data_IF_993473687589
#
_entry.id   IF_993473687589
#
_cell.length_a   1.000
_cell.length_b   1.000
_cell.length_c   1.000
_cell.angle_alpha   90.00
_cell.angle_beta   90.00
_cell.angle_gamma   90.00
#
_symmetry.space_group_name_H-M   'P 1'
#
loop_
_entity.id
_entity.type
_entity.pdbx_description
1 polymer ?
#
# COMPACT_ATOMS: atom_id res chain seq x y z
N UNK A 1 26.94 23.81 -19.94
CA UNK A 1 28.10 23.38 -18.79
C UNK A 1 26.75 21.77 -18.52
N UNK A 2 27.85 20.38 -19.14
CA UNK A 2 27.27 19.42 -19.06
C UNK A 2 27.59 18.94 -17.28
N UNK A 3 26.02 18.50 -16.74
CA UNK A 3 25.95 17.92 -15.48
C UNK A 3 26.73 16.96 -15.65
N UNK A 4 27.67 16.44 -15.07
CA UNK A 4 29.13 15.14 -14.74
C UNK A 4 27.73 14.72 -13.81
N UNK A 5 27.39 13.25 -14.59
CA UNK A 5 26.47 12.55 -13.78
C UNK A 5 27.36 11.54 -12.61
N UNK A 6 26.45 12.23 -11.65
CA UNK A 6 27.11 11.51 -10.28
C UNK A 6 26.60 9.99 -9.94
N UNK A 7 27.67 9.10 -10.59
CA UNK A 7 26.98 7.95 -10.05
C UNK A 7 27.71 7.09 -8.85
N UNK A 8 26.87 6.06 -8.88
CA UNK A 8 26.82 5.37 -7.36
C UNK A 8 27.76 4.95 -6.96
N UNK A 9 28.64 4.91 -5.86
CA UNK A 9 29.44 4.39 -5.16
C UNK A 9 29.18 2.99 -5.01
N UNK A 10 30.24 2.02 -4.49
CA UNK A 10 29.94 0.51 -4.48
C UNK A 10 29.23 0.22 -3.55
N UNK A 11 29.54 1.06 -2.46
CA UNK A 11 28.43 0.77 -1.10
C UNK A 11 26.97 1.26 -1.47
N UNK A 12 26.97 2.53 -2.31
CA UNK A 12 25.39 2.74 -2.65
C UNK A 12 24.47 1.85 -2.98
N UNK A 13 25.26 1.48 -4.38
CA UNK A 13 25.25 0.43 -5.43
C UNK A 13 24.59 -1.02 -4.82
N UNK A 14 25.38 -1.72 -3.40
CA UNK A 14 24.62 -2.53 -3.12
C UNK A 14 23.84 -2.52 -2.35
N UNK A 15 23.88 -1.83 -1.39
CA UNK A 15 22.66 -0.53 -0.47
C UNK A 15 21.32 -0.81 -1.28
N UNK A 16 21.74 0.11 -2.47
CA UNK A 16 19.95 0.18 -3.61
C UNK A 16 19.63 -1.24 -3.99
N UNK A 17 20.62 -2.03 -4.57
CA UNK A 17 20.31 -3.42 -5.05
C UNK A 17 19.41 -4.29 -3.88
N UNK A 18 20.38 -4.26 -2.95
CA UNK A 18 19.85 -5.00 -1.68
C UNK A 18 18.17 -4.57 -1.60
N UNK A 19 18.21 -3.33 -1.06
CA UNK A 19 17.01 -3.01 -0.88
C UNK A 19 15.92 -2.78 -1.73
N UNK A 20 16.11 -3.15 -3.30
CA UNK A 20 15.28 -3.69 -4.57
C UNK A 20 15.20 -5.02 -4.26
N UNK A 21 16.29 -5.65 -4.71
CA UNK A 21 15.68 -7.04 -3.97
C UNK A 21 15.06 -7.79 -3.03
N UNK A 22 15.39 -6.86 -1.54
CA UNK A 22 14.54 -7.34 -0.66
C UNK A 22 12.63 -6.86 -0.71
N UNK A 23 12.77 -5.83 -1.26
CA UNK A 23 11.16 -4.97 -1.50
C UNK A 23 10.36 -6.50 -2.40
N UNK A 24 11.09 -6.33 -3.75
CA UNK A 24 10.39 -7.14 -4.87
C UNK A 24 10.42 -8.88 -4.18
N UNK A 25 11.39 -9.47 -3.52
CA UNK A 25 10.89 -10.92 -3.49
C UNK A 25 9.94 -11.11 -2.10
N UNK A 26 10.00 -10.13 -1.04
CA UNK A 26 9.15 -9.87 0.37
C UNK A 26 7.70 -10.01 0.00
N UNK A 27 7.28 -8.80 -1.06
CA UNK A 27 6.16 -8.48 -1.79
C UNK A 27 5.78 -9.29 -2.58
N UNK A 28 6.44 -10.43 -3.45
CA UNK A 28 6.36 -11.09 -4.03
C UNK A 28 5.73 -12.40 -3.28
N UNK A 29 6.36 -13.11 -2.36
CA UNK A 29 5.86 -13.97 -1.42
C UNK A 29 5.25 -13.58 -0.64
N UNK A 30 4.47 -12.14 0.00
CA UNK A 30 3.50 -12.03 0.81
C UNK A 30 2.36 -12.13 -0.35
N UNK A 31 2.19 -11.46 -1.54
CA UNK A 31 1.13 -11.45 -2.41
C UNK A 31 0.83 -13.16 -2.81
N UNK A 32 1.49 -14.15 -3.41
CA UNK A 32 1.40 -15.27 -3.21
C UNK A 32 0.70 -15.57 -1.89
N UNK A 33 1.20 -15.45 -0.76
CA UNK A 33 0.51 -16.11 0.54
C UNK A 33 -0.90 -15.68 0.36
N UNK A 34 -0.94 -14.29 0.47
CA UNK A 34 -2.54 -14.21 0.51
C UNK A 34 -3.48 -15.27 -0.27
N UNK A 35 -2.77 -15.10 -1.70
CA UNK A 35 -3.76 -16.07 -2.80
C UNK A 35 -4.08 -17.24 -2.75
N UNK A 36 -2.56 -17.47 -2.25
CA UNK A 36 -3.21 -19.20 -1.91
C UNK A 36 -3.65 -19.86 -0.63
N UNK A 37 -3.30 -19.02 0.74
CA UNK A 37 -3.65 -19.39 1.66
C UNK A 37 -4.79 -18.72 2.40
N UNK A 38 -5.20 -17.32 1.83
CA UNK A 38 -6.70 -16.96 2.25
C UNK A 38 -7.67 -16.73 0.98
N UNK A 39 -7.38 -17.07 -0.39
CA UNK A 39 -8.00 -16.38 -1.09
C UNK A 39 -8.53 -15.17 -1.10
N UNK A 40 -7.69 -14.09 -0.79
CA UNK A 40 -7.68 -12.88 -1.04
C UNK A 40 -6.61 -12.43 -2.14
N UNK A 41 -6.88 -11.64 -3.20
CA UNK A 41 -6.23 -10.97 -3.79
C UNK A 41 -5.49 -9.64 -2.68
N UNK A 42 -3.95 -9.41 -3.30
CA UNK A 42 -3.53 -8.43 -2.49
C UNK A 42 -3.95 -7.48 -2.38
N UNK A 43 -4.81 -6.78 -3.23
CA UNK A 43 -5.41 -5.47 -3.64
C UNK A 43 -6.67 -5.31 -2.96
N UNK A 44 -7.45 -6.34 -2.54
CA UNK A 44 -8.42 -6.33 -2.13
C UNK A 44 -8.11 -6.01 -0.33
N UNK A 45 -6.74 -7.10 0.18
CA UNK A 45 -5.92 -6.62 1.57
C UNK A 45 -5.72 -5.38 1.93
N UNK A 46 -4.84 -5.06 0.65
CA UNK A 46 -4.82 -3.67 0.71
C UNK A 46 -5.82 -2.60 0.89
N UNK A 47 -6.64 -2.47 0.46
CA UNK A 47 -7.91 -1.42 1.09
C UNK A 47 -8.20 -1.75 2.05
N UNK A 48 -8.33 -3.30 2.19
CA UNK A 48 -9.20 -3.66 3.99
C UNK A 48 -8.67 -3.19 4.73
N UNK A 49 -7.25 -3.35 4.18
CA UNK A 49 -6.35 -2.64 5.81
C UNK A 49 -6.46 -1.42 5.82
N UNK A 50 -5.94 -0.53 5.15
CA UNK A 50 -6.33 0.74 5.29
C UNK A 50 -7.76 1.36 5.75
N UNK A 51 -8.65 0.48 5.55
CA UNK A 51 -9.98 1.07 5.91
C UNK A 51 -10.31 0.67 7.49
N UNK A 52 -9.91 -0.62 7.44
CA UNK A 52 -9.79 -1.03 9.57
C UNK A 52 -8.85 -0.28 10.25
N UNK A 53 -7.64 0.23 9.43
CA UNK A 53 -6.67 1.11 10.43
C UNK A 53 -7.53 2.31 11.06
N UNK A 54 -8.64 2.49 10.51
CA UNK A 54 -9.26 4.12 10.62
C UNK A 54 -10.74 3.65 12.01
N UNK A 55 -10.89 4.26 12.60
CA UNK A 55 -12.01 3.87 14.12
C UNK A 55 -13.43 3.64 13.21
N UNK A 56 -13.43 4.48 12.40
CA UNK A 56 -14.85 4.26 11.63
C UNK A 56 -14.98 3.29 10.89
N UNK A 57 -13.64 2.62 9.92
CA UNK A 57 -13.96 1.88 9.21
C UNK A 57 -13.94 2.39 7.76
N UNK A 58 -13.60 3.74 7.64
CA UNK A 58 -14.24 4.36 5.87
C UNK A 58 -13.20 5.37 6.05
N UNK A 59 -13.42 5.59 4.58
CA UNK A 59 -12.01 6.69 3.32
C UNK A 59 -12.57 7.25 2.48
N UNK A 60 -11.70 8.57 2.19
CA UNK A 60 -12.85 9.03 0.81
C UNK A 60 -11.91 8.34 -0.01
N UNK A 61 -12.20 8.15 -1.49
CA UNK A 61 -12.17 7.31 -2.22
C UNK A 61 -10.42 7.68 -3.03
N UNK A 62 -10.68 9.18 -3.06
CA UNK A 62 -9.30 10.26 -3.25
C UNK A 62 -7.82 9.56 -2.11
N UNK A 63 -8.46 9.73 -0.73
CA UNK A 63 -7.09 9.37 -0.13
C UNK A 63 -6.76 8.13 0.21
N UNK A 64 -7.68 7.00 0.29
CA UNK A 64 -7.40 5.77 -0.69
C UNK A 64 -6.45 5.81 -1.52
N UNK A 65 -6.97 6.32 -2.55
CA UNK A 65 -6.01 6.19 -3.49
C UNK A 65 -4.80 7.03 -3.56
N UNK A 66 -4.40 7.79 -3.07
CA UNK A 66 -3.17 8.55 -2.77
C UNK A 66 -2.72 7.41 -1.69
N UNK A 67 -3.15 6.90 -0.76
CA UNK A 67 -2.66 5.77 0.85
C UNK A 67 -1.89 4.74 -0.18
N UNK A 68 -2.58 4.34 -1.43
CA UNK A 68 -1.74 3.32 -1.65
C UNK A 68 -1.45 3.34 -3.41
N UNK A 69 -1.08 4.54 -3.43
CA UNK A 69 -0.31 4.98 -4.48
C UNK A 69 -1.10 4.78 -5.48
N UNK A 70 -2.93 4.35 -5.87
CA UNK A 70 -2.96 4.22 -6.58
C UNK A 70 -3.77 5.61 -7.73
N UNK A 71 -3.51 5.29 -9.33
CA UNK A 71 -4.72 6.35 -10.11
C UNK A 71 -5.66 6.52 -9.46
N UNK A 72 -6.28 7.30 -9.94
CA UNK A 72 -7.89 7.48 -9.51
C UNK A 72 -8.56 6.88 -9.99
N UNK A 73 -8.44 6.26 -11.34
CA UNK A 73 -9.31 5.75 -12.10
C UNK A 73 -9.33 4.05 -11.85
N UNK A 74 -8.00 3.89 -11.29
CA UNK A 74 -7.77 2.30 -11.08
C UNK A 74 -8.36 1.93 -9.68
N UNK A 75 -8.57 3.08 -8.91
CA UNK A 75 -8.96 2.55 -7.46
C UNK A 75 -10.96 3.25 -7.70
N UNK A 76 -11.03 3.63 -8.30
CA UNK A 76 -12.44 3.75 -8.68
C UNK A 76 -13.01 2.77 -9.19
N UNK A 77 -12.48 1.40 -10.02
CA UNK A 77 -12.64 0.83 -11.31
C UNK A 77 -12.43 -0.59 -9.68
N UNK A 78 -11.59 -0.31 -9.36
CA UNK A 78 -11.18 -1.60 -7.80
C UNK A 78 -12.23 -1.70 -6.97
N UNK A 79 -12.84 -0.54 -6.36
CA UNK A 79 -14.12 -0.34 -5.29
C UNK A 79 -15.27 -1.10 -6.19
N UNK A 80 -15.59 -0.41 -7.58
CA UNK A 80 -16.55 -1.05 -7.93
C UNK A 80 -16.77 -2.33 -7.96
N UNK A 81 -15.72 -3.65 -8.15
CA UNK A 81 -15.58 -4.56 -8.07
C UNK A 81 -15.62 -5.20 -6.62
N UNK A 82 -15.37 -4.31 -5.46
CA UNK A 82 -15.14 -4.61 -4.22
C UNK A 82 -17.00 -4.35 -3.54
N UNK A 83 -17.11 -3.69 -4.47
CA UNK A 83 -19.02 -3.38 -3.71
C UNK A 83 -19.37 -4.20 -4.39
N UNK A 84 -19.26 -5.28 -5.92
CA UNK A 84 -20.31 -5.96 -6.30
C UNK A 84 -19.84 -7.16 -5.43
N UNK A 85 -19.02 -7.38 -4.59
CA UNK A 85 -18.69 -8.85 -3.77
C UNK A 85 -19.10 -8.03 -2.74
N UNK A 86 -19.74 -7.20 -2.33
CA UNK A 86 -20.36 -6.83 -0.70
C UNK A 86 -18.88 -6.72 0.73
N UNK A 87 -17.51 -6.68 -0.49
CA UNK A 87 -16.33 -6.06 0.86
C UNK A 87 -16.58 -5.05 1.33
N UNK A 88 -16.99 -3.90 0.62
CA UNK A 88 -16.95 -2.48 0.45
C UNK A 88 -18.50 -1.74 0.25
N UNK A 89 -18.61 -0.80 0.68
CA UNK A 89 -19.89 -0.26 0.29
C UNK A 89 -19.52 1.26 -0.15
N UNK A 90 -20.02 1.82 -0.78
CA UNK A 90 -19.82 3.65 -0.93
C UNK A 90 -21.31 4.49 -0.80
N UNK A 91 -20.43 5.32 0.14
CA UNK A 91 -21.29 6.18 0.88
C UNK A 91 -21.04 7.45 0.72
N UNK A 92 -22.07 7.97 -0.14
CA UNK A 92 -22.37 8.88 -1.05
C UNK A 92 -22.93 10.28 0.12
N UNK A 93 -21.92 10.76 0.50
CA UNK A 93 -21.84 11.96 1.05
C UNK A 93 -22.94 12.87 0.42
N UNK A 94 -24.34 13.36 0.79
CA UNK A 94 -24.72 14.43 -0.61
C UNK A 94 -24.45 15.56 -0.08
N UNK A 95 -23.84 15.95 0.88
CA UNK A 95 -23.51 17.61 1.55
C UNK A 95 -22.03 17.95 1.04
N UNK A 96 -20.72 17.34 0.89
CA UNK A 96 -19.77 17.68 0.26
C UNK A 96 -19.62 16.94 -1.08
N UNK A 97 -19.02 18.09 -2.43
CA UNK A 97 -18.78 17.25 -3.84
C UNK A 97 -17.48 17.47 -3.45
N UNK A 98 -16.93 16.61 -2.21
CA UNK A 98 -15.40 16.39 -2.29
C UNK A 98 -15.25 14.63 -2.38
N UNK A 99 -16.05 13.99 -2.58
CA UNK A 99 -16.00 12.53 -3.28
C UNK A 99 -16.66 11.65 -2.42
N UNK A 100 -16.95 10.54 -2.92
CA UNK A 100 -17.27 9.38 -2.13
C UNK A 100 -16.83 9.11 -1.02
N UNK A 101 -17.19 8.23 -0.13
CA UNK A 101 -16.24 7.16 1.19
C UNK A 101 -16.61 6.24 0.47
N UNK A 102 -15.73 5.49 0.85
CA UNK A 102 -15.35 3.91 1.12
C UNK A 102 -15.80 3.28 2.22
N UNK A 103 -16.54 2.64 2.61
CA UNK A 103 -16.62 1.92 3.49
C UNK A 103 -16.64 0.41 3.90
N UNK A 104 -15.82 -0.07 4.88
CA UNK A 104 -15.81 -1.81 4.86
C UNK A 104 -16.99 -2.18 5.03
N UNK A 105 -17.82 -3.32 4.72
CA UNK A 105 -19.22 -4.09 5.40
C UNK A 105 -18.45 -5.32 6.29
N UNK A 106 -19.77 -5.44 7.32
CA UNK A 106 -18.85 -6.83 7.97
C UNK A 106 -18.94 -7.97 7.44
N UNK A 107 -18.99 -8.16 6.25
CA UNK A 107 -17.82 -8.88 4.81
C UNK A 107 -16.86 -8.84 4.84
N UNK A 108 -16.42 -7.56 4.86
CA UNK A 108 -15.06 -6.92 4.39
C UNK A 108 -13.95 -7.36 5.37
N UNK A 109 -14.83 -7.40 6.91
CA UNK A 109 -14.07 -7.22 8.13
C UNK A 109 -13.66 -8.67 8.50
N UNK A 110 -15.04 -9.46 8.28
CA UNK A 110 -14.19 -10.34 8.38
C UNK A 110 -13.08 -11.44 7.46
N UNK A 111 -13.33 -10.99 5.96
CA UNK A 111 -12.28 -11.22 5.26
C UNK A 111 -11.27 -11.17 5.69
N UNK A 112 -10.80 -9.64 6.31
CA UNK A 112 -9.80 -9.24 6.62
C UNK A 112 -9.13 -10.41 8.39
N UNK A 113 -10.01 -9.87 8.67
CA UNK A 113 -10.20 -11.11 10.47
C UNK A 113 -9.54 -12.22 10.09
N UNK A 114 -10.36 -12.97 8.76
CA UNK A 114 -9.86 -14.02 8.48
C UNK A 114 -8.08 -14.65 7.80
N UNK A 115 -7.62 -12.94 7.23
CA UNK A 115 -6.76 -13.19 6.44
C UNK A 115 -5.36 -12.51 7.30
N UNK A 116 -5.43 -11.36 8.37
CA UNK A 116 -4.73 -11.23 8.54
C UNK A 116 -3.36 -12.04 9.58
N UNK A 117 -4.33 -12.60 11.03
CA UNK A 117 -3.33 -13.45 11.44
C UNK A 117 -2.04 -14.19 10.80
N UNK A 118 -2.57 -14.58 9.36
CA UNK A 118 -1.14 -15.54 8.51
C UNK A 118 -0.46 -14.54 7.85
N UNK A 119 -1.13 -13.32 7.13
CA UNK A 119 -0.49 -12.23 6.98
C UNK A 119 0.78 -11.48 8.10
N UNK A 120 0.66 -11.44 9.13
CA UNK A 120 1.08 -10.94 10.17
C UNK A 120 2.38 -12.15 10.34
N UNK A 121 2.01 -12.99 10.45
CA UNK A 121 2.84 -14.26 10.80
C UNK A 121 4.18 -14.47 9.55
N UNK A 122 3.36 -14.62 8.68
CA UNK A 122 4.58 -14.52 7.01
C UNK A 122 5.33 -13.43 7.21
N UNK A 123 5.06 -12.10 7.63
CA UNK A 123 5.61 -10.53 7.64
C UNK A 123 6.75 -11.06 8.61
N UNK A 124 6.55 -11.46 10.25
CA UNK A 124 7.04 -11.82 11.23
C UNK A 124 7.92 -13.12 10.84
N UNK A 125 7.76 -13.84 10.41
CA UNK A 125 8.92 -15.45 10.03
C UNK A 125 10.08 -14.93 9.00
N UNK A 126 8.96 -13.73 7.73
CA UNK A 126 10.24 -13.47 7.04
C UNK A 126 11.30 -12.23 6.93
N UNK A 127 10.94 -11.31 7.90
CA UNK A 127 11.05 -10.20 8.34
C UNK A 127 11.80 -10.00 9.68
N UNK A 128 10.50 -9.91 10.48
CA UNK A 128 10.69 -9.01 11.89
C UNK A 128 11.59 -10.26 12.84
N UNK A 129 11.59 -11.28 12.70
CA UNK A 129 12.21 -12.35 13.32
C UNK A 129 13.89 -12.55 12.99
N UNK A 130 13.89 -11.52 12.33
CA UNK A 130 15.53 -11.18 11.57
C UNK A 130 15.89 -10.34 11.28
N UNK A 131 15.16 -9.20 12.45
CA UNK A 131 16.06 -7.58 12.01
C UNK A 131 15.76 -7.39 13.63
N UNK A 132 17.00 -7.10 14.49
CA UNK A 132 17.44 -6.65 15.41
C UNK A 132 16.46 -5.41 15.88
N UNK A 133 15.98 -4.85 16.90
CA UNK A 133 15.48 -3.80 17.47
C UNK A 133 15.87 -2.34 16.70
N UNK A 134 17.22 -2.40 17.08
CA UNK A 134 17.85 -1.28 16.55
C UNK A 134 18.01 -1.32 14.67
N UNK A 135 18.24 -2.06 14.29
CA UNK A 135 17.59 -1.98 12.94
C UNK A 135 16.34 -1.63 12.23
N UNK A 136 15.60 -2.14 12.84
CA UNK A 136 14.05 -1.90 12.87
C UNK A 136 13.92 -0.82 12.77
N UNK A 137 14.35 0.26 13.82
CA UNK A 137 14.44 1.44 14.25
C UNK A 137 14.66 2.53 12.90
N UNK A 138 15.87 2.04 12.47
CA UNK A 138 16.54 2.64 10.97
C UNK A 138 15.97 2.62 10.13
N UNK A 139 14.99 1.74 10.03
CA UNK A 139 14.54 0.95 8.97
C UNK A 139 13.26 1.80 8.75
N UNK A 140 12.38 2.05 9.98
CA UNK A 140 11.66 3.10 10.04
C UNK A 140 12.12 4.54 9.86
N UNK A 141 13.18 4.85 10.42
CA UNK A 141 13.89 6.34 9.99
C UNK A 141 14.34 6.59 8.67
N UNK A 142 14.31 5.60 7.91
CA UNK A 142 15.08 6.10 6.30
C UNK A 142 13.48 5.98 5.70
N UNK A 143 12.84 4.73 5.94
CA UNK A 143 11.63 4.80 5.25
C UNK A 143 10.55 6.05 4.90
N UNK A 144 10.23 6.98 6.73
CA UNK A 144 9.92 7.59 6.61
C UNK A 144 10.52 9.13 5.96
N UNK A 145 11.63 9.11 6.24
CA UNK A 145 12.44 10.47 5.03
C UNK A 145 12.33 9.99 3.59
N UNK A 146 12.77 9.13 3.43
CA UNK A 146 12.24 8.92 2.39
C UNK A 146 10.84 9.04 0.91
N UNK A 147 10.04 8.44 2.18
CA UNK A 147 8.36 9.20 1.58
C UNK A 147 7.92 10.38 1.38
N UNK A 148 8.57 11.14 2.87
CA UNK A 148 7.96 12.45 2.65
C UNK A 148 9.06 12.99 1.59
N UNK A 149 10.18 12.54 1.05
CA UNK A 149 10.99 13.17 0.19
C UNK A 149 9.73 12.85 -1.64
N UNK A 150 9.68 12.09 -1.62
CA UNK A 150 8.62 11.72 -2.64
C UNK A 150 7.54 12.46 -2.87
N UNK A 151 6.56 12.63 -1.46
CA UNK A 151 5.42 13.49 -1.30
C UNK A 151 5.58 15.52 -1.33
N UNK A 152 6.92 15.31 -1.24
CA UNK A 152 7.17 16.84 -1.41
C UNK A 152 7.75 17.18 -2.69
N UNK A 153 8.30 15.83 -3.82
CA UNK A 153 8.33 16.77 -5.18
C UNK A 153 7.11 16.58 -5.95
N UNK A 154 7.11 17.91 -6.47
CA UNK A 154 6.29 18.06 -7.72
C UNK A 154 5.28 16.78 -8.49
N UNK A 155 4.48 16.68 -8.55
CA UNK A 155 3.87 15.60 -9.40
C UNK A 155 4.15 15.27 -10.91
N UNK A 156 5.04 15.27 -11.67
CA UNK A 156 5.59 15.45 -12.98
C UNK A 156 4.24 15.31 -13.55
N UNK A 157 3.95 16.59 -14.56
CA UNK A 157 3.26 16.41 -15.33
C UNK A 157 2.61 15.43 -16.44
N UNK A 158 2.25 14.91 -15.76
CA UNK A 158 1.41 13.76 -16.52
C UNK A 158 0.85 14.47 -17.99
N UNK A 159 1.86 14.22 -18.99
CA UNK A 159 1.21 14.03 -20.76
C UNK A 159 0.04 13.73 -20.66
N UNK A 160 -0.90 15.11 -20.39
CA UNK A 160 -2.23 15.11 -21.57
C UNK A 160 -1.87 14.26 -22.82
N UNK A 161 -2.51 13.02 -22.73
CA UNK A 161 -2.73 12.50 -24.09
C UNK A 161 -4.02 12.98 -25.18
N UNK A 162 -3.80 13.77 -26.04
CA UNK A 162 -4.58 13.76 -26.95
C UNK A 162 -3.48 15.25 -27.83
#
# INVERSE_FOLDING_TARGET
>A
MEQEVRWLTAEEQQAWRGFIRLQDRLRGHLTRQLQTEANVSAADFSVLVELTDLPDGRRRILDLARALEWEKSRMSHHIARMVKRGLVMRDECLEDGRGAFVVITDEGRRMIEAAAPRHVEAVRGLFLDHVTPAELRVIAEVSERVVRKIDEAPECPTAEAD
#
